data_IF_113054424377
#
_entry.id   IF_113054424377
#
_cell.length_a   1.000
_cell.length_b   1.000
_cell.length_c   1.000
_cell.angle_alpha   90.00
_cell.angle_beta   90.00
_cell.angle_gamma   90.00
#
_symmetry.space_group_name_H-M   'P 1'
#
loop_
_entity.id
_entity.type
_entity.pdbx_description
1 polymer ?
#
# COMPACT_ATOMS: atom_id res chain seq x y z
N UNK A 1 -16.47 12.30 6.37
CA UNK A 1 -15.60 11.02 5.28
C UNK A 1 -14.91 11.53 4.21
N UNK A 2 -15.28 12.52 3.12
CA UNK A 2 -13.65 12.84 2.40
C UNK A 2 -12.32 13.32 3.11
N UNK A 3 -12.38 14.00 4.03
CA UNK A 3 -11.33 14.37 4.59
C UNK A 3 -11.01 13.41 5.70
N UNK A 4 -11.29 12.53 5.89
CA UNK A 4 -11.11 10.94 6.71
C UNK A 4 -10.24 9.71 5.99
N UNK A 5 -10.71 9.88 4.30
CA UNK A 5 -10.19 9.25 3.62
C UNK A 5 -8.78 10.44 3.26
N UNK A 6 -8.66 11.39 3.28
CA UNK A 6 -7.58 11.90 2.90
C UNK A 6 -6.32 12.30 3.85
N UNK A 7 -6.98 11.85 4.97
CA UNK A 7 -5.66 11.92 6.58
C UNK A 7 -5.92 10.38 6.56
N UNK A 8 -6.68 9.38 6.06
CA UNK A 8 -6.28 8.50 6.61
C UNK A 8 -5.22 7.72 4.87
N UNK A 9 -5.17 8.27 4.12
CA UNK A 9 -4.86 8.14 2.88
C UNK A 9 -2.96 8.84 2.89
N UNK A 10 -3.40 10.32 3.67
CA UNK A 10 -1.79 10.94 3.77
C UNK A 10 -1.65 10.19 5.01
N UNK A 11 -1.80 9.52 6.36
CA UNK A 11 -1.28 8.84 7.03
C UNK A 11 -0.23 7.31 6.74
N UNK A 12 -1.23 6.78 5.53
CA UNK A 12 -0.66 5.61 4.97
C UNK A 12 0.90 6.25 4.38
N UNK A 13 0.51 6.65 3.55
CA UNK A 13 1.62 7.65 3.14
C UNK A 13 3.25 7.97 3.91
N UNK A 14 2.58 8.82 4.88
CA UNK A 14 3.95 8.87 5.93
C UNK A 14 4.26 7.70 6.70
N UNK A 15 3.53 6.65 7.06
CA UNK A 15 3.78 5.40 7.34
C UNK A 15 4.56 4.31 6.58
N UNK A 16 4.22 4.83 5.25
CA UNK A 16 5.44 3.78 4.32
C UNK A 16 6.63 4.50 3.87
N UNK A 17 6.68 5.86 4.28
CA UNK A 17 7.89 6.73 4.15
C UNK A 17 8.52 6.28 5.10
N UNK A 18 8.67 5.79 6.46
CA UNK A 18 9.34 6.03 7.60
C UNK A 18 10.55 4.61 6.60
N UNK A 19 11.45 4.20 6.19
CA UNK A 19 12.48 3.39 6.23
C UNK A 19 13.49 3.41 7.43
N UNK A 20 13.50 2.73 8.25
CA UNK A 20 14.47 3.10 9.72
C UNK A 20 16.14 3.22 9.12
N UNK A 21 16.44 4.81 9.39
CA UNK A 21 17.76 4.72 9.02
C UNK A 21 18.80 3.74 10.40
N UNK A 22 19.77 3.32 9.72
CA UNK A 22 20.69 3.06 11.01
C UNK A 22 21.81 4.02 11.53
N UNK A 23 21.69 3.44 12.84
CA UNK A 23 22.18 4.67 14.02
C UNK A 23 23.86 4.14 13.70
N UNK A 24 24.29 5.21 12.95
CA UNK A 24 26.06 4.78 13.17
C UNK A 24 26.59 6.14 14.43
N UNK A 25 27.54 5.51 14.78
CA UNK A 25 28.06 5.81 16.23
C UNK A 25 29.09 7.44 15.84
N UNK A 26 29.05 8.30 16.85
CA UNK A 26 30.18 9.54 16.53
C UNK A 26 31.07 9.07 17.17
N UNK A 27 31.97 9.30 15.92
CA UNK A 27 33.97 9.24 16.27
C UNK A 27 34.73 10.22 15.56
N UNK A 28 34.57 11.09 16.48
CA UNK A 28 35.50 12.72 16.32
C UNK A 28 37.01 12.16 15.65
N UNK A 29 37.09 12.97 14.76
CA UNK A 29 38.71 13.31 14.58
C UNK A 29 39.19 14.49 13.80
N UNK A 30 40.02 15.31 14.01
CA UNK A 30 40.02 16.85 13.76
C UNK A 30 41.21 17.13 12.41
N UNK A 31 41.24 18.00 11.53
CA UNK A 31 42.45 19.03 11.38
C UNK A 31 42.91 18.87 10.44
N UNK A 32 42.92 19.70 9.18
CA UNK A 32 43.57 20.54 8.49
C UNK A 32 42.97 21.02 6.74
N UNK A 33 43.05 21.84 6.27
CA UNK A 33 43.00 22.51 5.08
C UNK A 33 44.05 24.09 4.77
N UNK A 34 45.12 24.15 4.01
CA UNK A 34 44.16 24.75 2.96
C UNK A 34 44.61 24.86 1.09
N UNK A 35 43.69 24.82 0.37
CA UNK A 35 43.42 25.20 -1.31
C UNK A 35 44.64 25.37 -2.07
N UNK A 36 44.39 25.43 -3.56
CA UNK A 36 43.64 25.65 -4.79
C UNK A 36 44.45 25.30 -6.10
N UNK A 37 43.39 24.92 -7.02
CA UNK A 37 44.17 25.12 -8.15
C UNK A 37 42.92 25.06 -9.14
N UNK A 38 42.64 26.79 -10.38
CA UNK A 38 42.09 26.88 -10.96
C UNK A 38 42.37 26.24 -12.37
N UNK A 39 41.69 26.26 -13.30
CA UNK A 39 41.78 25.82 -14.71
C UNK A 39 42.84 26.44 -15.79
N UNK A 40 43.34 26.32 -17.37
CA UNK A 40 43.76 26.79 -18.02
C UNK A 40 42.99 27.33 -19.61
N UNK A 41 43.42 28.07 -20.10
CA UNK A 41 42.39 29.04 -20.50
C UNK A 41 42.19 29.40 -22.45
N UNK A 42 41.65 30.40 -22.93
CA UNK A 42 41.23 30.87 -24.51
C UNK A 42 42.25 31.27 -24.88
N UNK A 43 42.37 30.71 -26.37
CA UNK A 43 41.52 31.88 -27.45
C UNK A 43 41.59 31.21 -29.22
N UNK A 44 41.46 32.24 -29.81
CA UNK A 44 40.57 33.21 -30.33
C UNK A 44 39.59 33.01 -31.75
N UNK A 45 38.82 34.22 -31.89
CA UNK A 45 37.73 34.53 -32.62
C UNK A 45 38.44 33.98 -34.30
N UNK A 46 37.52 34.39 -35.27
CA UNK A 46 37.42 35.30 -36.68
C UNK A 46 35.86 34.60 -37.22
N UNK A 47 35.73 36.24 -37.82
CA UNK A 47 34.31 36.55 -38.46
C UNK A 47 34.09 35.04 -39.53
N UNK A 48 32.25 35.44 -39.86
CA UNK A 48 31.82 36.06 -41.36
C UNK A 48 32.50 35.72 -42.66
N UNK A 49 31.55 35.41 -43.48
CA UNK A 49 30.95 35.99 -44.91
C UNK A 49 30.08 34.98 -45.47
N UNK A 50 29.12 35.17 -45.94
CA UNK A 50 27.75 34.95 -47.18
C UNK A 50 27.91 33.90 -47.76
N UNK A 51 27.02 33.42 -48.64
CA UNK A 51 26.38 32.51 -49.99
C UNK A 51 26.41 33.46 -51.07
N UNK A 52 26.35 33.07 -52.33
CA UNK A 52 25.07 32.25 -52.66
C UNK A 52 25.31 31.63 -53.87
N UNK A 53 23.84 31.48 -54.52
CA UNK A 53 23.54 30.39 -55.79
C UNK A 53 24.24 30.60 -56.96
N UNK A 54 24.61 29.01 -57.94
CA UNK A 54 23.75 29.09 -59.30
C UNK A 54 23.27 27.45 -59.72
N UNK A 55 22.36 27.97 -60.41
CA UNK A 55 21.61 26.70 -60.98
C UNK A 55 22.44 26.52 -62.36
N UNK A 56 21.99 25.22 -62.76
CA UNK A 56 21.72 24.98 -64.41
C UNK A 56 21.88 23.25 -64.63
N UNK A 57 20.60 22.90 -65.58
CA UNK A 57 20.11 21.71 -65.88
C UNK A 57 20.82 20.95 -67.32
N UNK A 58 20.01 19.65 -67.45
CA UNK A 58 20.43 18.96 -68.16
C UNK A 58 21.30 17.85 -68.34
N UNK A 59 21.45 16.30 -68.75
CA UNK A 59 20.03 15.68 -69.31
C UNK A 59 20.71 13.84 -69.58
N UNK A 60 19.87 13.35 -69.66
CA UNK A 60 20.05 12.20 -70.21
C UNK A 60 20.53 10.54 -69.81
N UNK A 61 19.34 10.05 -69.63
CA UNK A 61 19.04 8.46 -69.50
C UNK A 61 19.48 7.94 -71.19
N UNK A 62 19.92 6.97 -71.10
CA UNK A 62 18.97 5.38 -70.53
C UNK A 62 19.97 4.47 -70.18
N UNK A 63 18.83 3.33 -69.54
CA UNK A 63 18.77 1.75 -69.23
C UNK A 63 20.06 1.00 -68.39
N UNK A 64 19.62 0.14 -67.42
CA UNK A 64 20.85 -0.44 -66.81
C UNK A 64 20.00 -1.35 -65.94
N UNK A 65 19.21 -2.14 -65.31
CA UNK A 65 18.61 -2.86 -64.49
C UNK A 65 19.55 -2.81 -63.26
N UNK A 66 19.21 -2.59 -61.80
CA UNK A 66 19.08 -3.78 -60.89
C UNK A 66 18.55 -3.65 -59.81
N UNK A 67 17.16 -3.98 -59.27
CA UNK A 67 16.35 -3.75 -58.56
C UNK A 67 17.14 -3.87 -56.89
N UNK A 68 16.83 -2.59 -56.23
CA UNK A 68 16.89 -2.31 -55.19
C UNK A 68 16.24 -4.05 -53.97
N UNK A 69 17.29 -3.50 -53.05
CA UNK A 69 16.83 -4.74 -51.53
C UNK A 69 17.59 -4.06 -50.47
N UNK A 70 17.60 -2.89 -50.31
CA UNK A 70 17.63 -2.64 -48.55
C UNK A 70 16.62 -3.05 -47.75
N UNK A 71 16.88 -4.13 -47.46
CA UNK A 71 16.06 -4.40 -46.08
C UNK A 71 16.04 -4.49 -45.35
N UNK A 72 15.50 -3.38 -44.70
CA UNK A 72 14.82 -2.42 -43.81
C UNK A 72 13.87 -3.43 -42.95
N UNK A 73 14.25 -3.71 -41.69
CA UNK A 73 13.57 -4.29 -40.43
C UNK A 73 12.32 -3.57 -40.04
N UNK A 74 11.69 -3.75 -40.55
CA UNK A 74 9.99 -3.52 -40.14
C UNK A 74 9.92 -4.79 -39.79
N UNK A 75 9.64 -4.73 -38.32
CA UNK A 75 8.61 -4.93 -37.59
C UNK A 75 9.14 -5.19 -36.17
N UNK A 76 8.40 -3.84 -35.89
CA UNK A 76 7.79 -3.42 -33.98
C UNK A 76 7.34 -4.79 -34.04
N UNK A 77 7.81 -5.72 -33.47
CA UNK A 77 6.64 -6.49 -32.29
C UNK A 77 6.80 -5.74 -30.82
N UNK A 78 5.84 -5.03 -31.70
CA UNK A 78 4.40 -4.41 -30.40
C UNK A 78 4.87 -5.59 -29.21
N UNK A 79 5.56 -5.65 -28.42
CA UNK A 79 5.37 -6.25 -27.32
C UNK A 79 4.12 -5.33 -26.36
N UNK A 80 2.94 -5.66 -26.49
CA UNK A 80 2.36 -5.35 -25.79
C UNK A 80 2.89 -6.27 -24.53
N UNK A 81 3.68 -5.78 -23.62
CA UNK A 81 3.41 -5.86 -22.15
C UNK A 81 2.62 -5.68 -22.11
N UNK A 82 1.29 -6.84 -22.13
CA UNK A 82 -0.16 -6.74 -21.58
C UNK A 82 0.06 -7.52 -20.36
N UNK A 83 0.14 -6.40 -19.12
CA UNK A 83 0.29 -6.37 -17.87
C UNK A 83 -1.24 -7.09 -17.37
N UNK A 84 -0.97 -8.15 -16.66
CA UNK A 84 -1.74 -9.01 -16.55
C UNK A 84 -3.19 -8.45 -16.15
N UNK A 85 -4.21 -8.58 -16.48
CA UNK A 85 -5.46 -7.96 -16.45
C UNK A 85 -5.97 -7.53 -14.81
N UNK A 86 -5.64 -6.56 -14.24
CA UNK A 86 -5.68 -6.18 -12.69
C UNK A 86 -7.00 -5.49 -12.74
N UNK A 87 -7.76 -5.03 -13.92
CA UNK A 87 -9.09 -5.02 -14.34
C UNK A 87 -9.82 -6.00 -13.06
N UNK A 88 -9.63 -7.19 -12.75
CA UNK A 88 -10.19 -8.16 -12.30
C UNK A 88 -10.75 -7.24 -10.93
N UNK A 89 -10.39 -6.28 -10.01
CA UNK A 89 -10.47 -5.70 -8.51
C UNK A 89 -11.27 -3.83 -8.74
N UNK A 90 -11.23 -3.36 -10.06
CA UNK A 90 -11.85 -1.93 -10.01
C UNK A 90 -13.48 -2.17 -9.39
N UNK A 91 -13.80 -1.05 -8.64
CA UNK A 91 -14.69 -0.89 -7.92
C UNK A 91 -15.44 0.91 -8.34
N UNK A 92 -16.58 0.88 -8.44
CA UNK A 92 -16.84 2.35 -8.84
C UNK A 92 -16.66 3.47 -7.40
N UNK A 93 -16.58 4.61 -7.44
CA UNK A 93 -16.14 5.32 -6.45
C UNK A 93 -17.45 5.48 -5.78
N UNK A 94 -18.21 5.50 -5.69
CA UNK A 94 -19.37 5.18 -5.09
C UNK A 94 -20.02 4.43 -4.43
N UNK A 95 -19.47 3.23 -5.10
CA UNK A 95 -19.66 2.21 -4.56
C UNK A 95 -18.77 1.55 -3.44
N UNK A 96 -17.57 2.25 -3.72
CA UNK A 96 -16.92 2.52 -2.00
C UNK A 96 -16.94 3.37 -1.06
N UNK A 97 -17.27 4.36 -1.20
CA UNK A 97 -18.26 5.44 -0.54
C UNK A 97 -19.52 4.87 0.49
N UNK A 98 -19.93 4.37 -0.36
CA UNK A 98 -21.46 3.65 0.57
C UNK A 98 -21.20 2.15 1.20
N UNK A 99 -20.05 1.71 0.87
CA UNK A 99 -19.23 0.79 1.76
C UNK A 99 -18.98 1.04 2.65
N UNK A 100 -17.96 2.42 2.55
CA UNK A 100 -17.63 2.87 3.75
C UNK A 100 -18.51 3.16 4.52
N UNK A 101 -19.16 4.21 4.46
CA UNK A 101 -20.45 4.38 5.27
C UNK A 101 -21.28 3.61 5.85
N UNK A 102 -21.38 2.23 5.64
CA UNK A 102 -21.92 0.86 5.96
C UNK A 102 -21.26 0.55 7.16
N UNK A 103 -19.74 0.76 6.71
CA UNK A 103 -19.03 -0.08 7.61
C UNK A 103 -18.96 1.10 9.19
N UNK A 104 -18.96 2.64 8.73
CA UNK A 104 -18.89 3.68 9.75
C UNK A 104 -20.08 3.51 10.62
N UNK A 105 -21.16 2.87 10.29
CA UNK A 105 -22.70 2.51 10.46
C UNK A 105 -22.30 1.97 11.26
N UNK A 106 -21.83 0.91 11.01
CA UNK A 106 -21.34 -0.90 11.85
C UNK A 106 -20.85 -0.67 13.19
N UNK A 107 -19.58 -0.11 12.84
CA UNK A 107 -18.47 0.69 13.82
C UNK A 107 -19.07 0.88 14.54
N UNK A 108 -19.93 1.97 14.58
CA UNK A 108 -20.81 3.12 15.80
C UNK A 108 -21.68 2.51 16.74
N UNK A 109 -22.26 1.31 15.61
CA UNK A 109 -23.27 -0.12 16.57
C UNK A 109 -22.63 -0.88 17.19
N UNK A 110 -21.40 -1.15 16.92
CA UNK A 110 -20.92 -2.66 17.92
C UNK A 110 -20.24 -1.73 19.08
N UNK A 111 -20.03 -0.55 19.57
CA UNK A 111 -19.11 0.72 19.59
C UNK A 111 -20.40 1.00 20.92
N UNK A 112 -21.55 1.43 20.41
CA UNK A 112 -22.72 0.86 21.73
C UNK A 112 -22.98 -0.68 22.61
N UNK A 113 -22.96 -1.92 21.09
CA UNK A 113 -22.90 -3.09 22.06
C UNK A 113 -21.67 -3.06 23.11
N UNK A 114 -20.73 -2.33 22.18
CA UNK A 114 -19.49 -3.04 23.45
C UNK A 114 -19.75 -2.47 24.89
N UNK A 115 -20.17 -0.93 25.05
CA UNK A 115 -20.29 -0.60 25.89
C UNK A 115 -21.17 -0.96 27.07
N UNK A 116 -22.81 -1.34 26.41
CA UNK A 116 -23.55 -2.27 27.20
C UNK A 116 -23.08 -3.62 27.73
N UNK A 117 -22.37 -3.99 26.73
CA UNK A 117 -21.51 -5.37 27.19
C UNK A 117 -20.41 -5.06 28.32
N UNK A 118 -19.90 -4.27 28.07
CA UNK A 118 -18.72 -3.76 29.47
C UNK A 118 -19.28 -3.80 30.58
N UNK A 119 -20.71 -2.74 30.77
CA UNK A 119 -21.06 -2.59 31.69
C UNK A 119 -21.69 -3.62 32.63
N UNK A 120 -22.38 -4.80 31.62
CA UNK A 120 -22.67 -6.21 32.28
C UNK A 120 -21.58 -6.98 32.97
N UNK A 121 -20.71 -6.78 32.41
CA UNK A 121 -19.19 -7.46 32.78
C UNK A 121 -18.72 -7.30 34.07
N UNK A 122 -18.81 -5.84 34.57
CA UNK A 122 -18.78 -4.61 35.60
C UNK A 122 -19.99 -5.15 36.68
N UNK A 123 -20.63 -5.24 36.66
CA UNK A 123 -21.79 -5.71 37.51
C UNK A 123 -21.80 -7.38 38.03
N UNK A 124 -21.64 -8.13 37.36
CA UNK A 124 -20.98 -9.46 36.92
C UNK A 124 -19.74 -9.52 38.37
N UNK A 125 -19.16 -9.06 38.02
CA UNK A 125 -17.97 -8.75 38.82
C UNK A 125 -18.57 -8.21 40.35
N UNK A 126 -19.24 -7.22 40.10
CA UNK A 126 -19.09 -6.57 41.83
C UNK A 126 -20.24 -7.29 42.35
N UNK A 127 -21.34 -7.85 41.93
CA UNK A 127 -21.91 -9.04 42.45
C UNK A 127 -21.67 -10.25 42.87
N UNK A 128 -20.29 -10.72 42.27
CA UNK A 128 -19.35 -11.60 43.06
C UNK A 128 -20.19 -13.12 42.22
N UNK A 129 -20.62 -12.64 41.28
CA UNK A 129 -21.10 -14.28 40.19
C UNK A 129 -19.96 -14.88 39.69
N UNK A 130 -19.47 -15.68 40.20
CA UNK A 130 -18.53 -16.10 39.41
C UNK A 130 -16.95 -15.51 38.80
N UNK A 131 -16.46 -17.19 38.09
CA UNK A 131 -15.14 -16.16 37.88
C UNK A 131 -15.71 -16.26 35.95
N UNK A 132 -15.30 -14.31 36.14
CA UNK A 132 -16.07 -13.92 34.68
C UNK A 132 -15.30 -13.77 33.80
N UNK A 133 -13.89 -14.78 33.64
CA UNK A 133 -13.73 -14.97 32.83
C UNK A 133 -14.22 -16.90 32.09
N UNK A 134 -15.41 -17.14 32.86
CA UNK A 134 -16.39 -18.46 32.60
C UNK A 134 -17.62 -18.00 32.14
N UNK A 135 -18.20 -16.59 31.52
CA UNK A 135 -19.38 -16.15 31.72
C UNK A 135 -19.69 -16.06 29.93
N UNK A 136 -20.91 -16.53 29.76
CA UNK A 136 -20.79 -16.28 28.34
C UNK A 136 -20.79 -14.64 27.76
N UNK A 137 -20.77 -13.79 28.64
CA UNK A 137 -20.55 -12.37 28.48
C UNK A 137 -19.34 -12.11 27.64
N UNK A 138 -18.12 -13.29 28.18
CA UNK A 138 -16.71 -13.13 27.89
C UNK A 138 -16.83 -13.61 26.40
N UNK A 139 -17.60 -14.73 25.80
CA UNK A 139 -17.63 -15.09 24.34
C UNK A 139 -18.13 -13.77 23.80
N UNK A 140 -19.11 -13.13 24.17
CA UNK A 140 -19.37 -12.25 23.32
C UNK A 140 -19.09 -11.07 23.09
N UNK A 141 -18.19 -10.58 24.03
CA UNK A 141 -16.49 -9.92 24.02
C UNK A 141 -15.94 -9.88 23.18
N UNK A 142 -15.03 -11.07 22.98
CA UNK A 142 -14.75 -12.05 22.10
C UNK A 142 -14.98 -11.55 20.25
N UNK A 143 -17.03 -12.07 20.30
CA UNK A 143 -17.01 -12.02 19.22
C UNK A 143 -17.11 -10.41 18.47
N UNK A 144 -17.48 -9.85 19.29
CA UNK A 144 -17.46 -7.83 18.76
C UNK A 144 -16.00 -8.19 18.84
N UNK A 145 -15.09 -7.73 19.01
CA UNK A 145 -13.57 -7.93 18.96
C UNK A 145 -13.51 -7.89 17.54
N UNK A 146 -14.14 -9.75 17.16
CA UNK A 146 -14.33 -9.98 16.14
C UNK A 146 -14.62 -9.64 14.60
N UNK A 147 -15.40 -9.26 15.11
CA UNK A 147 -16.49 -7.97 14.19
C UNK A 147 -15.47 -6.95 13.85
N UNK A 148 -15.63 -6.11 15.02
CA UNK A 148 -14.89 -5.00 14.43
C UNK A 148 -13.55 -4.98 13.79
N UNK A 149 -12.94 -5.91 14.16
CA UNK A 149 -11.59 -6.61 13.58
C UNK A 149 -12.11 -6.59 11.61
N UNK A 150 -12.78 -7.05 11.65
CA UNK A 150 -13.57 -7.47 10.26
C UNK A 150 -13.65 -6.23 9.47
N UNK A 151 -14.38 -5.28 10.10
CA UNK A 151 -15.33 -4.01 9.40
C UNK A 151 -13.39 -3.46 9.65
N UNK A 152 -12.71 -3.12 10.63
CA UNK A 152 -11.41 -2.38 9.94
C UNK A 152 -10.81 -3.01 9.02
N UNK A 153 -10.45 -4.30 9.12
CA UNK A 153 -9.96 -4.82 7.76
C UNK A 153 -10.44 -4.49 6.37
N UNK A 154 -11.88 -4.36 6.10
CA UNK A 154 -12.42 -4.52 5.17
C UNK A 154 -12.82 -2.54 4.69
N UNK A 155 -12.51 -2.26 5.78
CA UNK A 155 -12.51 -0.38 5.50
C UNK A 155 -10.55 0.05 5.07
N UNK A 156 -9.95 -0.70 5.39
CA UNK A 156 -8.12 -0.82 4.85
C UNK A 156 -8.34 -0.72 2.97
N UNK A 157 -9.02 -2.42 3.38
CA UNK A 157 -9.34 -2.96 1.44
C UNK A 157 -9.96 -1.96 0.43
N UNK A 158 -10.51 -1.15 1.36
CA UNK A 158 -11.33 -0.58 0.71
C UNK A 158 -10.40 0.56 0.09
N UNK A 159 -9.94 1.10 1.14
CA UNK A 159 -8.87 2.33 0.73
C UNK A 159 -7.74 2.21 -0.13
N UNK A 160 -7.22 1.10 -0.04
CA UNK A 160 -6.47 0.16 -1.18
C UNK A 160 -6.53 0.36 -2.29
N UNK A 161 -7.87 -0.48 -2.81
CA UNK A 161 -8.54 -0.34 -3.93
C UNK A 161 -8.90 1.19 -4.70
N UNK A 162 -9.68 2.19 -3.51
CA UNK A 162 -9.77 3.46 -4.18
C UNK A 162 -8.28 3.98 -4.25
N UNK A 163 -7.22 3.62 -3.71
CA UNK A 163 -5.74 4.70 -3.82
C UNK A 163 -5.00 4.20 -5.34
N UNK A 164 -4.95 2.78 -5.31
CA UNK A 164 -4.83 1.95 -6.41
C UNK A 164 -5.53 2.59 -7.65
N UNK A 165 -6.74 2.70 -7.94
CA UNK A 165 -7.48 3.14 -8.66
C UNK A 165 -7.13 4.79 -9.19
N UNK A 166 -6.99 5.31 -7.91
CA UNK A 166 -6.87 6.85 -8.23
C UNK A 166 -4.99 6.58 -8.82
N UNK A 167 -4.22 6.02 -8.20
CA UNK A 167 -2.79 5.91 -9.07
C UNK A 167 -3.32 5.91 -10.57
N UNK A 168 -3.63 4.60 -11.17
CA UNK A 168 -4.36 3.95 -12.09
C UNK A 168 -4.43 5.18 -13.48
N UNK A 169 -5.62 6.18 -12.58
CA UNK A 169 -5.69 7.07 -13.27
C UNK A 169 -4.78 8.16 -13.91
N UNK A 170 -4.23 8.22 -12.68
CA UNK A 170 -3.41 9.59 -13.30
C UNK A 170 -2.25 9.40 -13.81
N UNK A 171 -1.97 7.48 -14.44
CA UNK A 171 -0.58 7.20 -15.10
C UNK A 171 -1.44 7.40 -16.24
N UNK A 172 -1.89 7.14 -16.91
CA UNK A 172 -2.21 7.85 -18.75
C UNK A 172 -1.81 9.22 -18.79
N UNK A 173 -2.29 10.13 -18.13
CA UNK A 173 -2.38 11.52 -18.52
C UNK A 173 -0.94 12.23 -18.24
N UNK A 174 0.02 11.47 -17.28
CA UNK A 174 1.26 11.61 -17.19
C UNK A 174 2.36 10.86 -18.34
N UNK A 175 2.16 9.82 -18.35
CA UNK A 175 2.38 9.36 -19.69
C UNK A 175 2.53 9.56 -21.11
N UNK A 176 0.79 10.42 -21.17
CA UNK A 176 0.65 11.43 -22.18
C UNK A 176 1.36 12.29 -22.39
N UNK A 177 1.48 13.35 -21.23
CA UNK A 177 2.50 14.37 -21.56
C UNK A 177 3.77 14.05 -21.59
N UNK A 178 4.26 13.00 -21.23
CA UNK A 178 5.73 12.37 -21.27
C UNK A 178 6.13 12.55 -22.42
N UNK A 179 5.21 11.30 -23.29
CA UNK A 179 5.42 10.90 -24.62
C UNK A 179 5.32 12.28 -25.63
N UNK A 180 4.25 13.04 -25.42
CA UNK A 180 4.55 14.36 -26.44
C UNK A 180 5.54 15.05 -26.22
N UNK A 181 6.11 15.11 -24.92
CA UNK A 181 7.74 15.77 -24.80
C UNK A 181 8.59 14.88 -25.34
N UNK A 182 8.78 13.44 -25.43
CA UNK A 182 9.85 12.87 -26.03
C UNK A 182 9.62 12.76 -27.25
N UNK A 183 8.60 13.07 -27.84
CA UNK A 183 8.62 13.12 -29.74
C UNK A 183 9.94 14.14 -29.87
N UNK A 184 9.74 15.43 -29.64
CA UNK A 184 10.43 16.63 -29.91
C UNK A 184 12.48 16.41 -28.82
N UNK A 185 13.02 16.23 -30.26
CA UNK A 185 14.64 16.05 -29.81
C UNK A 185 15.29 16.81 -28.75
N UNK A 186 16.16 16.01 -28.15
CA UNK A 186 16.49 17.45 -26.96
C UNK A 186 17.00 18.49 -27.54
N UNK A 187 17.64 18.69 -28.21
CA UNK A 187 18.32 19.67 -29.09
C UNK A 187 17.58 20.86 -29.22
N UNK A 188 16.48 20.68 -29.43
CA UNK A 188 15.23 21.44 -30.05
C UNK A 188 14.52 22.01 -28.68
N UNK A 189 14.27 20.65 -27.55
CA UNK A 189 13.83 21.13 -25.97
C UNK A 189 13.64 22.36 -25.38
N UNK A 190 13.00 23.35 -25.26
CA UNK A 190 13.04 24.40 -24.39
C UNK A 190 13.85 24.07 -23.06
N UNK A 191 14.25 24.60 -22.18
CA UNK A 191 15.04 24.27 -20.43
C UNK A 191 13.65 23.86 -19.79
N UNK A 192 12.40 24.99 -20.31
CA UNK A 192 11.26 24.38 -19.25
C UNK A 192 10.33 22.96 -19.71
N UNK A 193 10.59 22.69 -21.04
CA UNK A 193 10.07 21.26 -21.53
C UNK A 193 10.66 20.73 -20.73
N UNK A 194 12.75 20.37 -21.09
CA UNK A 194 13.08 19.06 -19.90
C UNK A 194 13.18 19.43 -18.51
N UNK A 195 12.69 20.69 -17.76
CA UNK A 195 12.16 20.83 -16.61
C UNK A 195 10.93 20.07 -16.53
N UNK A 196 10.10 20.47 -17.10
CA UNK A 196 9.12 19.64 -17.22
C UNK A 196 8.80 17.74 -17.10
N UNK A 197 9.73 17.33 -18.48
CA UNK A 197 9.95 16.10 -18.77
C UNK A 197 10.42 15.45 -17.28
N UNK A 198 11.40 15.83 -16.81
CA UNK A 198 11.98 15.25 -15.29
C UNK A 198 10.91 15.10 -14.28
N UNK A 199 10.47 16.15 -14.18
CA UNK A 199 8.57 16.06 -13.41
C UNK A 199 8.26 15.02 -13.38
N UNK A 200 7.16 14.90 -14.91
CA UNK A 200 6.94 13.91 -15.54
C UNK A 200 7.36 12.38 -15.02
N UNK A 201 8.40 12.50 -15.34
CA UNK A 201 9.35 11.11 -14.72
C UNK A 201 9.24 11.21 -13.64
N UNK A 202 9.69 12.09 -12.38
CA UNK A 202 8.90 11.79 -11.05
C UNK A 202 7.92 11.28 -10.58
N UNK A 203 6.89 12.01 -11.32
CA UNK A 203 5.72 12.13 -10.86
C UNK A 203 5.43 10.42 -11.13
N UNK A 204 5.60 9.67 -12.47
CA UNK A 204 5.42 8.26 -13.25
C UNK A 204 6.33 7.61 -11.91
N UNK A 205 7.29 7.96 -11.06
CA UNK A 205 7.98 7.15 -9.92
C UNK A 205 7.56 6.82 -9.00
N UNK A 206 6.98 8.01 -8.54
CA UNK A 206 5.93 8.41 -7.50
C UNK A 206 4.73 7.29 -7.43
N UNK A 207 3.99 7.42 -9.05
CA UNK A 207 2.90 6.51 -8.94
C UNK A 207 3.27 4.65 -8.96
N UNK A 208 4.09 4.62 -9.52
CA UNK A 208 4.50 3.15 -9.29
C UNK A 208 4.73 2.80 -7.50
N UNK A 209 5.99 3.50 -6.73
CA UNK A 209 6.00 3.56 -5.45
C UNK A 209 4.92 3.33 -5.07
N UNK A 210 3.94 4.73 -5.25
CA UNK A 210 2.61 4.11 -4.76
C UNK A 210 1.86 3.18 -4.58
N UNK A 211 2.10 2.63 -5.94
CA UNK A 211 1.39 0.80 -5.86
C UNK A 211 1.85 -0.06 -5.28
N UNK A 212 3.21 -0.22 -5.30
CA UNK A 212 4.39 -0.62 -4.79
C UNK A 212 3.92 -0.93 -3.32
N UNK A 213 4.33 0.31 -3.03
CA UNK A 213 3.95 0.39 -1.10
C UNK A 213 2.35 -0.16 -0.67
N UNK A 214 1.21 0.03 -1.91
CA UNK A 214 -0.03 -0.66 -1.29
C UNK A 214 -0.01 -2.29 -1.30
N UNK A 215 0.67 -3.02 -2.47
CA UNK A 215 1.06 -4.18 -2.32
C UNK A 215 2.10 -5.11 -0.85
N UNK A 216 3.18 -3.74 -0.55
CA UNK A 216 3.65 -4.15 0.39
C UNK A 216 3.09 -4.32 1.69
N UNK A 217 1.89 -2.99 1.71
CA UNK A 217 1.28 -2.86 3.33
C UNK A 217 -0.28 -4.37 3.19
N UNK A 218 -0.77 -4.52 1.98
CA UNK A 218 -1.63 -5.90 1.89
C UNK A 218 -0.90 -6.66 2.27
N UNK A 219 0.87 -7.31 1.96
CA UNK A 219 0.78 -8.53 2.43
C UNK A 219 1.49 -8.31 3.83
N UNK A 220 1.95 -7.11 5.08
CA UNK A 220 1.95 -7.11 5.82
C UNK A 220 0.95 -7.13 6.70
N UNK A 221 0.21 -6.36 6.30
CA UNK A 221 -1.57 -6.96 6.73
C UNK A 221 -1.87 -8.18 6.55
N UNK A 222 -1.93 -8.95 5.81
CA UNK A 222 -2.17 -10.64 5.50
C UNK A 222 -1.88 -11.22 6.72
N UNK A 223 0.03 -10.44 7.08
CA UNK A 223 0.39 -11.51 8.03
C UNK A 223 0.06 -11.10 9.36
N UNK A 224 -0.16 -9.92 9.90
CA UNK A 224 -0.29 -9.39 11.00
C UNK A 224 -1.53 -9.63 11.38
N UNK A 225 -3.00 -9.97 10.32
CA UNK A 225 -4.35 -10.41 10.99
C UNK A 225 -4.45 -11.70 11.39
N UNK A 226 -3.17 -12.76 10.38
CA UNK A 226 -3.49 -13.97 10.98
C UNK A 226 -2.79 -14.37 12.41
N UNK A 227 -1.55 -13.55 12.65
CA UNK A 227 -1.26 -13.45 14.07
C UNK A 227 -2.73 -13.11 15.17
N UNK A 228 -3.23 -11.69 14.41
CA UNK A 228 -4.14 -11.37 15.68
C UNK A 228 -5.14 -12.75 15.22
N UNK A 229 -5.94 -12.85 14.85
CA UNK A 229 -6.45 -14.28 14.36
C UNK A 229 -6.55 -15.29 15.62
N UNK A 230 -4.91 -15.75 15.29
CA UNK A 230 -4.31 -16.93 15.78
C UNK A 230 -4.72 -16.55 17.32
N UNK A 231 -4.10 -15.18 18.01
CA UNK A 231 -4.30 -14.93 19.12
C UNK A 231 -5.77 -14.97 19.41
N UNK A 232 -6.14 -14.50 19.09
CA UNK A 232 -8.04 -14.15 19.92
C UNK A 232 -8.66 -15.83 19.67
N UNK A 233 -8.45 -16.49 18.92
CA UNK A 233 -8.96 -18.26 18.89
C UNK A 233 -8.14 -18.70 20.01
N UNK A 234 -7.08 -18.14 19.95
CA UNK A 234 -6.24 -18.93 21.31
C UNK A 234 -6.68 -18.61 23.09
N UNK A 235 -7.13 -16.92 22.77
CA UNK A 235 -7.60 -16.72 24.06
C UNK A 235 -9.10 -17.22 24.15
N UNK A 236 -9.79 -17.66 23.03
CA UNK A 236 -11.33 -18.35 23.23
C UNK A 236 -11.21 -19.27 23.97
N UNK A 237 -10.80 -20.25 22.71
CA UNK A 237 -10.07 -21.62 23.56
C UNK A 237 -9.54 -21.64 24.71
N UNK A 238 -8.74 -21.09 25.67
CA UNK A 238 -8.52 -21.39 26.91
C UNK A 238 -9.81 -21.14 28.00
N UNK A 239 -10.76 -20.15 27.32
CA UNK A 239 -11.98 -19.94 28.09
C UNK A 239 -12.49 -20.67 28.13
N UNK A 240 -12.69 -22.09 26.51
CA UNK A 240 -13.55 -22.82 26.71
C UNK A 240 -12.52 -24.33 27.55
N UNK A 241 -11.37 -24.26 27.76
CA UNK A 241 -10.75 -25.40 28.47
C UNK A 241 -10.98 -24.95 29.95
N UNK A 242 -11.07 -23.34 30.57
CA UNK A 242 -11.33 -23.41 32.18
C UNK A 242 -12.64 -23.97 31.93
N UNK A 243 -13.69 -24.12 31.16
CA UNK A 243 -15.05 -24.65 31.80
C UNK A 243 -14.95 -25.70 32.04
N UNK A 244 -14.45 -26.47 30.80
CA UNK A 244 -14.49 -28.22 31.45
C UNK A 244 -13.63 -28.47 32.68
N UNK A 245 -12.24 -28.05 33.22
CA UNK A 245 -11.53 -28.15 34.55
C UNK A 245 -12.40 -28.18 35.56
N UNK A 246 -13.44 -26.80 35.54
CA UNK A 246 -14.13 -26.27 36.69
C UNK A 246 -15.64 -27.70 36.96
N UNK A 247 -16.12 -28.07 36.06
CA UNK A 247 -17.04 -29.28 35.72
C UNK A 247 -16.45 -30.55 36.29
N UNK A 248 -14.99 -30.85 35.69
CA UNK A 248 -14.74 -31.84 36.53
C UNK A 248 -14.28 -32.24 37.77
N UNK A 249 -13.77 -31.04 38.13
CA UNK A 249 -13.12 -30.75 39.87
C UNK A 249 -14.86 -30.79 40.79
N UNK A 250 -15.64 -30.50 40.03
CA UNK A 250 -17.07 -30.20 41.12
C UNK A 250 -17.78 -31.62 40.89
N UNK A 251 -17.74 -32.75 39.69
CA UNK A 251 -18.02 -34.30 40.22
C UNK A 251 -17.08 -35.28 40.87
N UNK A 252 -15.82 -34.39 41.03
CA UNK A 252 -15.26 -35.74 41.95
C UNK A 252 -15.24 -35.62 43.37
N UNK A 253 -15.80 -34.34 43.75
CA UNK A 253 -16.15 -34.12 45.29
C UNK A 253 -17.46 -34.90 45.78
N UNK A 254 -18.54 -35.04 45.09
CA UNK A 254 -19.69 -35.88 44.71
C UNK A 254 -19.09 -37.61 45.40
N UNK A 255 -18.10 -37.94 44.63
CA UNK A 255 -17.99 -39.46 44.54
C UNK A 255 -17.05 -39.93 45.87
N UNK A 256 -16.54 -38.68 46.78
CA UNK A 256 -15.96 -39.16 48.05
C UNK A 256 -16.55 -39.07 49.33
N UNK A 257 -18.05 -38.49 48.92
CA UNK A 257 -18.81 -38.46 50.09
C UNK A 257 -19.94 -39.73 50.39
N UNK A 258 -20.00 -40.34 49.56
CA UNK A 258 -20.32 -41.38 49.51
C UNK A 258 -19.80 -43.10 49.98
N UNK A 259 -18.90 -42.88 50.39
CA UNK A 259 -18.05 -43.84 50.92
C UNK A 259 -17.99 -43.79 52.46
N UNK A 260 -18.22 -42.45 53.14
CA UNK A 260 -18.15 -42.38 54.66
C UNK A 260 -19.62 -42.96 55.13
N UNK A 261 -20.42 -43.42 54.78
CA UNK A 261 -21.87 -43.83 55.38
C UNK A 261 -21.87 -45.36 55.21
N UNK A 262 -20.89 -46.22 55.62
CA UNK A 262 -21.31 -48.06 55.41
C UNK A 262 -20.35 -48.33 56.45
N UNK A 263 -20.03 -47.34 57.75
CA UNK A 263 -19.16 -47.90 59.00
C UNK A 263 -19.59 -47.33 60.12
N UNK A 264 -20.96 -47.44 60.66
CA UNK A 264 -21.34 -47.88 62.12
C UNK A 264 -22.24 -48.61 62.17
N UNK A 265 -22.06 -49.89 63.21
CA UNK A 265 -23.24 -50.74 63.48
C UNK A 265 -23.23 -50.29 64.58
#
# INVERSE_FOLDING_TARGET
MKERMRQSNRSLNSNFSQKPQPTSGNLEFKHGRPLPANPPPRRPAVESISSPATASANGGNPSGAKKGKYLSPTNTSKTEMRSPSVKSYHMAAEQIERQLNEIETNLAQLEKEGVELEKRLRSCEEEGEGDILMDPLMVDWFNLIRQKQMYIRKESELVYIARTQELEQQQPDVEGELRRLLEKPDHLKSRDEQQQEKKLMQRLMEIVEGRNAIVVGLDEDRLREVEEDQQLNEMMKSLGVKKAKHKRKSSISKLFRRRIKRRVE
#
